data_IF_582168545522
#
_entry.id   IF_582168545522
#
_cell.length_a   1.000
_cell.length_b   1.000
_cell.length_c   1.000
_cell.angle_alpha   90.00
_cell.angle_beta   90.00
_cell.angle_gamma   90.00
#
_symmetry.space_group_name_H-M   'P 1'
#
loop_
_entity.id
_entity.type
_entity.pdbx_description
1 polymer ?
#
# COMPACT_ATOMS: atom_id res chain seq x y z
N UNK A 1 23.38 -53.46 27.02
CA UNK A 1 23.24 -52.45 26.25
C UNK A 1 21.44 -51.84 26.08
N UNK A 2 20.69 -51.03 27.08
CA UNK A 2 19.50 -50.66 27.23
C UNK A 2 19.82 -49.12 27.08
N UNK A 3 20.33 -48.77 28.48
CA UNK A 3 20.42 -47.45 29.08
C UNK A 3 20.72 -46.20 27.56
N UNK A 4 22.22 -46.94 27.16
CA UNK A 4 22.64 -45.84 25.71
C UNK A 4 21.85 -45.40 25.09
N UNK A 5 20.58 -46.39 24.07
CA UNK A 5 19.59 -46.34 23.54
C UNK A 5 19.07 -45.11 23.66
N UNK A 6 18.16 -45.31 25.02
CA UNK A 6 16.91 -44.32 25.49
C UNK A 6 18.13 -43.17 25.41
N UNK A 7 19.17 -42.66 26.01
CA UNK A 7 19.81 -41.58 25.98
C UNK A 7 19.81 -40.73 24.46
N UNK A 8 19.97 -41.86 23.62
CA UNK A 8 19.98 -41.28 22.53
C UNK A 8 18.90 -40.84 21.81
N UNK A 9 17.63 -41.77 22.13
CA UNK A 9 16.25 -41.29 21.82
C UNK A 9 15.98 -39.75 22.34
N UNK A 10 16.03 -39.83 23.48
CA UNK A 10 16.11 -38.34 24.47
C UNK A 10 16.50 -37.38 24.04
N UNK A 11 18.01 -37.21 23.70
CA UNK A 11 18.55 -36.48 22.50
C UNK A 11 18.07 -35.79 21.51
N UNK A 12 17.61 -37.42 20.54
CA UNK A 12 17.11 -36.88 19.59
C UNK A 12 15.54 -35.67 19.40
N UNK A 13 14.86 -36.59 20.27
CA UNK A 13 13.54 -36.07 20.79
C UNK A 13 13.62 -34.33 20.79
N UNK A 14 14.63 -33.95 21.48
CA UNK A 14 15.42 -32.29 22.14
C UNK A 14 15.42 -32.14 20.79
N UNK A 15 16.15 -32.33 20.01
CA UNK A 15 16.89 -31.81 18.84
C UNK A 15 15.49 -31.79 18.01
N UNK A 16 14.70 -32.32 17.85
CA UNK A 16 13.48 -32.05 17.22
C UNK A 16 12.76 -31.03 17.29
N UNK A 17 12.84 -31.07 18.99
CA UNK A 17 11.33 -29.79 19.74
C UNK A 17 12.48 -28.54 19.36
N UNK A 18 13.61 -28.45 19.33
CA UNK A 18 14.23 -27.27 19.07
C UNK A 18 14.38 -26.80 18.03
N UNK A 19 14.53 -27.85 17.09
CA UNK A 19 14.11 -27.67 15.38
C UNK A 19 13.03 -27.28 14.61
N UNK A 20 11.45 -27.73 15.61
CA UNK A 20 10.27 -27.07 15.49
C UNK A 20 10.46 -26.07 15.74
N UNK A 21 10.84 -25.67 17.14
CA UNK A 21 10.96 -24.32 17.83
C UNK A 21 11.44 -23.11 16.94
N UNK A 22 12.32 -23.12 16.63
CA UNK A 22 13.19 -22.70 15.57
C UNK A 22 12.49 -22.02 14.41
N UNK A 23 12.43 -23.50 13.36
CA UNK A 23 11.46 -23.44 12.36
C UNK A 23 9.92 -22.16 12.62
N UNK A 24 9.19 -22.71 13.92
CA UNK A 24 8.07 -21.78 14.35
C UNK A 24 7.88 -20.37 14.25
N UNK A 25 9.38 -20.05 14.95
CA UNK A 25 10.03 -18.79 15.00
C UNK A 25 10.84 -18.03 13.97
N UNK A 26 11.08 -19.08 13.17
CA UNK A 26 11.00 -18.07 11.96
C UNK A 26 9.94 -17.97 11.00
N UNK A 27 8.77 -18.61 10.99
CA UNK A 27 7.38 -18.48 10.12
C UNK A 27 6.50 -17.32 10.93
N UNK A 28 7.11 -17.31 12.57
CA UNK A 28 6.41 -16.20 13.14
C UNK A 28 7.25 -14.53 13.06
N UNK A 29 8.55 -14.32 12.90
CA UNK A 29 9.25 -13.35 12.37
C UNK A 29 8.96 -12.57 10.98
N UNK A 30 9.13 -13.73 9.88
CA UNK A 30 8.92 -13.53 9.22
C UNK A 30 7.25 -12.89 8.41
N UNK A 31 5.76 -13.75 9.32
CA UNK A 31 5.13 -13.06 9.54
C UNK A 31 4.70 -11.58 10.10
N UNK A 32 5.79 -11.27 11.45
CA UNK A 32 6.03 -9.97 11.99
C UNK A 32 6.42 -8.95 10.70
N UNK A 33 6.90 -9.09 9.75
CA UNK A 33 7.91 -9.06 8.87
C UNK A 33 7.03 -8.45 7.50
N UNK A 34 6.12 -9.30 7.28
CA UNK A 34 4.86 -9.06 6.25
C UNK A 34 4.32 -8.17 6.82
N UNK A 35 3.20 -8.62 7.93
CA UNK A 35 2.50 -7.80 8.70
C UNK A 35 2.84 -6.78 9.76
N UNK A 36 2.65 -5.63 9.05
CA UNK A 36 3.74 -4.97 10.51
C UNK A 36 2.50 -3.99 10.14
N UNK A 37 1.54 -4.18 11.96
CA UNK A 37 0.56 -2.93 12.12
C UNK A 37 1.23 -1.87 12.43
N UNK A 38 2.73 -1.84 12.57
CA UNK A 38 2.59 -0.31 12.63
C UNK A 38 3.27 0.67 11.63
N UNK A 39 2.77 -0.03 10.41
CA UNK A 39 2.18 0.95 9.17
C UNK A 39 1.37 1.68 8.48
N UNK A 40 0.23 1.46 9.80
CA UNK A 40 -0.64 2.73 9.79
C UNK A 40 -0.29 4.17 9.57
N UNK A 41 -1.32 4.55 8.85
CA UNK A 41 -0.80 6.26 8.22
C UNK A 41 -2.37 6.84 8.82
N UNK A 42 -2.29 7.88 9.14
CA UNK A 42 -3.95 8.79 9.99
C UNK A 42 -3.53 9.51 8.83
N UNK A 43 -4.86 9.63 8.36
CA UNK A 43 -5.48 10.70 7.43
C UNK A 43 -6.10 11.77 8.04
N UNK A 44 -6.26 12.63 8.29
CA UNK A 44 -6.75 14.44 8.78
C UNK A 44 -6.44 14.94 7.47
N UNK A 45 -7.85 15.18 7.45
CA UNK A 45 -8.32 16.38 6.64
C UNK A 45 -8.70 17.59 7.42
N UNK A 46 -8.40 18.56 6.92
CA UNK A 46 -8.50 19.93 7.65
C UNK A 46 -8.56 21.37 6.19
N UNK A 47 -9.87 21.08 6.33
CA UNK A 47 -10.25 22.47 5.35
C UNK A 47 -9.14 21.47 3.67
N UNK A 48 -8.27 22.99 3.59
CA UNK A 48 -7.59 22.53 2.36
C UNK A 48 -6.93 21.36 2.04
N UNK A 49 -6.19 21.24 3.03
CA UNK A 49 -5.16 20.22 3.93
C UNK A 49 -5.30 18.70 3.95
N UNK A 50 -4.66 17.43 3.47
CA UNK A 50 -5.10 16.60 4.21
C UNK A 50 -3.27 16.22 4.64
N UNK A 51 -3.43 15.74 5.70
CA UNK A 51 -2.25 15.32 7.30
C UNK A 51 -1.97 13.98 7.07
N UNK A 52 -1.01 13.62 6.62
CA UNK A 52 -1.08 12.07 6.79
C UNK A 52 0.39 12.17 8.13
N UNK A 53 -0.13 11.16 8.81
CA UNK A 53 0.97 11.20 10.28
C UNK A 53 0.90 9.93 10.07
N UNK A 54 2.18 9.38 10.59
CA UNK A 54 2.76 7.96 10.85
C UNK A 54 1.90 7.83 12.68
N UNK A 55 1.46 6.25 12.30
CA UNK A 55 0.18 5.94 13.33
C UNK A 55 0.96 6.14 14.90
N UNK A 56 2.72 5.56 14.54
CA UNK A 56 2.96 5.48 15.77
C UNK A 56 3.80 6.50 16.39
N UNK A 57 4.43 8.05 15.03
CA UNK A 57 4.94 8.56 15.58
C UNK A 57 3.88 10.12 14.84
N UNK A 58 3.07 10.37 15.76
CA UNK A 58 2.74 11.85 15.00
C UNK A 58 3.39 13.15 14.97
N UNK A 59 4.30 13.23 15.52
CA UNK A 59 5.51 14.15 15.12
C UNK A 59 6.29 14.34 13.56
N UNK A 60 6.42 12.66 13.23
CA UNK A 60 6.32 12.79 11.52
C UNK A 60 4.66 12.53 10.56
N UNK A 61 4.70 13.80 10.19
CA UNK A 61 3.93 14.60 9.27
C UNK A 61 4.20 14.83 8.20
N UNK A 62 3.36 14.10 7.19
CA UNK A 62 3.51 15.26 5.14
C UNK A 62 2.54 15.78 5.34
N UNK A 63 2.17 16.59 5.18
CA UNK A 63 1.21 18.39 4.86
C UNK A 63 1.28 17.94 3.60
N UNK A 64 0.08 17.19 2.80
CA UNK A 64 -0.62 17.98 1.56
C UNK A 64 -1.56 19.45 1.39
N UNK A 65 -1.28 20.34 0.84
CA UNK A 65 -2.15 21.32 0.47
C UNK A 65 -3.16 20.83 -0.89
N UNK A 66 -3.91 20.04 -0.56
CA UNK A 66 -5.29 19.94 -1.29
C UNK A 66 -5.71 20.85 -2.64
N UNK A 67 -5.63 22.09 -2.18
CA UNK A 67 -5.79 23.15 -2.97
C UNK A 67 -5.26 22.89 -4.84
N UNK A 68 -3.73 22.19 -4.27
CA UNK A 68 -2.58 22.15 -5.59
C UNK A 68 -3.14 20.46 -6.57
N UNK A 69 -4.32 19.97 -6.28
CA UNK A 69 -4.84 18.99 -6.73
C UNK A 69 -5.88 19.55 -7.96
N UNK A 70 -6.50 20.93 -7.65
CA UNK A 70 -7.34 21.26 -8.70
C UNK A 70 -8.36 20.28 -8.95
N UNK A 71 -8.82 20.22 -7.67
CA UNK A 71 -10.04 18.84 -7.65
C UNK A 71 -11.51 19.69 -7.99
N UNK A 72 -11.22 20.51 -9.19
CA UNK A 72 -12.82 20.60 -9.36
C UNK A 72 -13.57 20.02 -10.25
N UNK A 73 -14.73 19.60 -9.43
CA UNK A 73 -15.87 18.48 -10.10
C UNK A 73 -15.15 17.18 -10.27
N UNK A 74 -14.56 16.83 -9.21
CA UNK A 74 -14.38 15.60 -9.16
C UNK A 74 -14.08 15.03 -7.84
N UNK A 75 -13.54 13.94 -7.32
CA UNK A 75 -13.74 13.21 -5.91
C UNK A 75 -12.17 12.19 -6.10
N UNK A 76 -11.64 12.46 -4.97
CA UNK A 76 -10.57 11.35 -4.27
C UNK A 76 -11.32 10.21 -3.72
N UNK A 77 -10.69 9.62 -4.68
CA UNK A 77 -11.45 8.35 -4.16
C UNK A 77 -10.64 7.25 -3.35
N UNK A 78 -9.21 7.06 -3.85
CA UNK A 78 -8.18 6.53 -3.63
C UNK A 78 -6.87 7.22 -2.69
N UNK A 79 -6.21 6.92 -1.87
CA UNK A 79 -4.77 7.68 -1.02
C UNK A 79 -4.01 6.88 -0.39
N UNK A 80 -2.89 7.02 -0.97
CA UNK A 80 -1.79 5.88 -0.71
C UNK A 80 -0.92 6.70 -0.52
N UNK A 81 0.56 6.17 0.41
CA UNK A 81 1.85 6.67 0.18
C UNK A 81 2.90 5.38 0.02
N UNK A 82 3.60 5.87 -0.55
CA UNK A 82 4.91 4.82 -1.33
C UNK A 82 5.87 5.26 -0.90
N UNK A 83 7.07 5.28 -0.10
CA UNK A 83 8.06 5.19 0.41
C UNK A 83 8.05 7.04 0.64
N UNK A 84 8.59 8.04 -0.39
CA UNK A 84 8.78 8.95 -0.57
C UNK A 84 8.06 9.67 -1.66
N UNK A 85 6.93 9.32 -1.70
CA UNK A 85 6.11 9.75 -2.88
C UNK A 85 4.32 9.42 -2.66
N UNK A 86 3.72 10.18 -2.49
CA UNK A 86 2.28 10.48 -2.28
C UNK A 86 1.37 10.63 -3.52
N UNK A 87 0.70 9.52 -3.07
CA UNK A 87 -0.31 9.00 -4.65
C UNK A 87 -1.66 9.12 -4.49
N UNK A 88 -2.48 10.00 -5.41
CA UNK A 88 -3.82 10.43 -5.24
C UNK A 88 -4.53 9.80 -6.38
N UNK A 89 -6.14 9.23 -6.12
CA UNK A 89 -6.67 8.82 -7.69
C UNK A 89 -7.63 9.37 -7.67
N UNK A 90 -8.51 10.54 -8.29
CA UNK A 90 -8.96 11.10 -8.73
C UNK A 90 -9.97 10.76 -9.74
N UNK A 91 -10.96 10.57 -9.42
CA UNK A 91 -12.28 10.70 -10.42
C UNK A 91 -13.50 11.98 -10.89
N UNK A 92 -13.04 12.73 -12.53
CA UNK A 92 -13.98 13.70 -12.53
C UNK A 92 -14.68 13.09 -13.65
N UNK A 93 -15.81 13.78 -13.05
CA UNK A 93 -16.97 13.77 -14.22
C UNK A 93 -16.74 14.87 -15.30
N UNK A 94 -16.44 14.42 -16.87
CA UNK A 94 -16.37 15.11 -17.89
C UNK A 94 -17.21 15.39 -18.59
N UNK A 95 -18.63 16.10 -18.98
CA UNK A 95 -19.74 15.75 -19.48
C UNK A 95 -20.32 14.63 -19.25
N UNK A 96 -19.89 13.45 -20.77
CA UNK A 96 -20.84 12.59 -20.35
C UNK A 96 -19.54 11.27 -19.96
N UNK A 97 -18.55 11.72 -19.84
CA UNK A 97 -17.33 10.71 -19.43
C UNK A 97 -16.61 10.96 -18.21
N UNK A 98 -16.34 10.06 -17.79
CA UNK A 98 -15.56 9.67 -15.88
C UNK A 98 -14.44 9.55 -16.75
N UNK A 99 -13.35 10.52 -16.11
CA UNK A 99 -11.81 10.61 -16.28
C UNK A 99 -11.19 10.13 -14.82
N UNK A 100 -10.25 9.46 -15.16
CA UNK A 100 -9.69 8.58 -14.10
C UNK A 100 -7.85 9.28 -13.87
N UNK A 101 -7.70 9.95 -12.75
CA UNK A 101 -6.09 10.07 -13.03
C UNK A 101 -4.81 10.13 -11.46
N UNK A 102 -4.32 9.47 -12.05
CA UNK A 102 -3.11 9.31 -10.82
C UNK A 102 -2.18 10.32 -10.48
N UNK A 103 -2.21 11.00 -9.01
CA UNK A 103 -1.60 12.32 -9.03
C UNK A 103 -0.37 11.76 -7.94
N UNK A 104 0.73 12.11 -8.15
CA UNK A 104 2.08 11.86 -8.02
C UNK A 104 2.54 13.04 -6.78
N UNK A 105 2.62 13.41 -5.66
CA UNK A 105 2.67 14.43 -5.30
C UNK A 105 4.53 14.29 -4.36
N UNK A 106 5.50 14.69 -4.71
CA UNK A 106 6.76 14.24 -4.57
C UNK A 106 7.19 16.21 -4.18
N UNK A 107 7.29 15.88 -2.62
CA UNK A 107 7.87 17.58 -1.96
C UNK A 107 6.42 18.55 -2.76
N UNK A 108 7.19 19.95 -2.97
CA UNK A 108 6.44 20.58 -3.68
C UNK A 108 5.71 20.20 -5.26
N UNK A 109 6.25 19.14 -5.67
CA UNK A 109 5.78 19.14 -7.41
C UNK A 109 4.36 17.67 -7.42
N UNK A 110 3.59 18.20 -8.29
CA UNK A 110 2.62 17.53 -8.94
C UNK A 110 2.59 16.54 -10.19
N UNK A 111 2.42 15.92 -10.37
CA UNK A 111 2.35 14.64 -11.51
C UNK A 111 1.13 14.40 -11.71
N UNK A 112 0.68 14.94 -12.23
CA UNK A 112 -1.00 14.27 -12.90
C UNK A 112 -0.75 13.61 -14.31
N UNK A 113 -1.29 11.94 -13.73
CA UNK A 113 -1.35 11.49 -15.08
C UNK A 113 -2.54 10.96 -15.49
N UNK A 114 -3.10 10.92 -16.67
CA UNK A 114 -4.74 10.60 -17.01
C UNK A 114 -4.18 8.74 -17.12
N UNK A 115 -4.95 7.98 -16.20
CA UNK A 115 -5.30 6.72 -16.45
C UNK A 115 -5.80 5.78 -16.99
N UNK A 116 -7.17 6.55 -17.26
CA UNK A 116 -8.54 6.34 -18.01
C UNK A 116 -9.20 7.24 -18.43
N UNK A 117 -10.66 6.92 -19.26
CA UNK A 117 -11.11 7.76 -20.02
C UNK A 117 -12.40 6.94 -20.16
N UNK A 118 -14.00 6.89 -19.85
CA UNK A 118 -14.82 5.81 -20.48
C UNK A 118 -16.44 6.18 -19.84
N UNK A 119 -17.37 6.22 -20.45
CA UNK A 119 -18.40 6.58 -20.43
C UNK A 119 -19.34 5.88 -18.77
N UNK A 120 -18.92 4.63 -18.32
CA UNK A 120 -19.77 3.93 -17.28
C UNK A 120 -18.68 3.28 -16.12
N UNK A 121 -17.30 3.78 -15.99
CA UNK A 121 -16.16 3.29 -15.96
C UNK A 121 -16.07 3.33 -14.25
N UNK A 122 -15.76 2.50 -13.84
CA UNK A 122 -15.72 2.20 -12.26
C UNK A 122 -14.08 1.78 -11.69
N UNK A 123 -13.29 2.19 -11.07
CA UNK A 123 -12.28 1.24 -10.57
C UNK A 123 -12.96 0.88 -8.84
N UNK A 124 -13.00 -0.23 -8.73
CA UNK A 124 -13.67 -1.24 -8.06
C UNK A 124 -12.66 -1.31 -6.33
N UNK A 125 -11.34 -1.41 -6.93
CA UNK A 125 -10.34 -2.11 -5.62
C UNK A 125 -8.32 -1.25 -6.41
N UNK A 126 -7.92 -0.90 -5.44
CA UNK A 126 -6.69 -0.61 -5.93
C UNK A 126 -5.76 -0.68 -5.14
N UNK A 127 -4.61 -1.82 -4.97
CA UNK A 127 -3.90 -2.61 -4.62
C UNK A 127 -2.48 -1.98 -5.14
N UNK A 128 -1.62 -1.57 -4.16
CA UNK A 128 -0.05 -0.60 -3.84
C UNK A 128 0.72 -1.87 -3.19
N UNK A 129 1.84 -2.34 -4.46
CA UNK A 129 2.83 -2.62 -3.93
C UNK A 129 4.33 -2.22 -3.82
N UNK A 130 4.04 -1.12 -3.53
CA UNK A 130 5.09 -0.18 -3.41
C UNK A 130 6.01 0.37 -4.75
N UNK A 131 6.08 -0.34 -5.78
CA UNK A 131 6.27 -0.13 -7.13
C UNK A 131 5.22 -0.61 -8.49
N UNK A 132 4.36 -0.68 -8.12
CA UNK A 132 3.15 -1.64 -9.10
C UNK A 132 1.47 -0.98 -8.50
N UNK A 133 0.82 -0.22 -9.19
CA UNK A 133 -0.75 -0.25 -8.56
C UNK A 133 -0.93 -1.16 -10.01
N UNK A 134 -2.18 -2.04 -8.97
CA UNK A 134 -2.94 -2.97 -9.66
C UNK A 134 -4.65 -2.13 -9.29
N UNK A 135 -4.95 -2.07 -10.21
CA UNK A 135 -6.42 -1.60 -10.25
C UNK A 135 -7.36 -2.50 -10.63
N UNK A 136 -8.51 -3.28 -10.01
CA UNK A 136 -9.86 -3.54 -10.35
C UNK A 136 -10.99 -2.63 -10.82
N UNK A 137 -11.25 -3.00 -12.32
CA UNK A 137 -11.84 -2.05 -12.79
C UNK A 137 -13.39 -3.19 -13.79
N UNK A 138 -14.22 -2.09 -14.29
CA UNK A 138 -15.39 -2.62 -14.86
C UNK A 138 -14.60 -3.01 -16.00
N UNK A 139 -13.38 -2.93 -16.47
CA UNK A 139 -13.22 -3.57 -17.91
C UNK A 139 -12.23 -4.55 -17.52
N UNK A 140 -11.52 -4.77 -16.29
CA UNK A 140 -10.86 -5.81 -16.37
C UNK A 140 -9.51 -4.84 -15.26
N UNK A 141 -8.26 -5.90 -15.15
CA UNK A 141 -7.23 -5.88 -14.40
C UNK A 141 -6.02 -4.81 -15.13
N UNK A 142 -5.60 -3.62 -14.33
CA UNK A 142 -4.63 -3.20 -15.18
C UNK A 142 -3.75 -2.77 -13.95
N UNK A 143 -2.26 -2.67 -14.63
CA UNK A 143 -1.05 -2.49 -13.23
C UNK A 143 -0.30 -1.43 -14.25
N UNK A 144 -0.57 -0.67 -13.37
CA UNK A 144 0.38 0.43 -13.35
C UNK A 144 1.76 0.68 -12.71
N UNK A 145 2.75 1.22 -13.13
CA UNK A 145 4.21 0.94 -12.84
C UNK A 145 3.99 2.74 -12.18
N UNK A 146 4.68 2.22 -10.61
CA UNK A 146 4.71 3.69 -9.57
C UNK A 146 5.95 4.25 -10.04
N UNK A 147 7.23 3.72 -10.71
CA UNK A 147 8.42 4.46 -10.95
C UNK A 147 8.50 5.04 -12.42
N UNK A 148 7.28 4.44 -13.20
CA UNK A 148 7.42 5.32 -14.24
C UNK A 148 6.57 6.25 -15.12
N UNK A 149 5.41 5.92 -14.24
CA UNK A 149 3.85 6.48 -14.57
C UNK A 149 3.07 5.91 -15.92
N UNK A 150 3.73 4.41 -16.34
CA UNK A 150 2.80 4.11 -17.35
C UNK A 150 2.39 2.72 -16.83
N UNK A 151 0.81 2.58 -17.44
CA UNK A 151 0.49 1.32 -18.06
C UNK A 151 1.22 0.35 -18.29
N UNK A 152 1.37 -0.70 -17.99
CA UNK A 152 1.94 -2.13 -18.57
C UNK A 152 1.02 -3.33 -18.77
#
# INVERSE_FOLDING_TARGET
>A
MGYSRKHLTWFFVIVCILALAYVLRLKFISYYEVWRPDKGVVVVLNGSNANFYNAQDISKKINLDLSMLNINGGIITDVFLAKDSFFVIQKVQNGKNVEWYLTNVIDDRIEKTLIYIGEKYHIFQVWNSNESLILNTSEGYYRLNLKSGRIL
#
